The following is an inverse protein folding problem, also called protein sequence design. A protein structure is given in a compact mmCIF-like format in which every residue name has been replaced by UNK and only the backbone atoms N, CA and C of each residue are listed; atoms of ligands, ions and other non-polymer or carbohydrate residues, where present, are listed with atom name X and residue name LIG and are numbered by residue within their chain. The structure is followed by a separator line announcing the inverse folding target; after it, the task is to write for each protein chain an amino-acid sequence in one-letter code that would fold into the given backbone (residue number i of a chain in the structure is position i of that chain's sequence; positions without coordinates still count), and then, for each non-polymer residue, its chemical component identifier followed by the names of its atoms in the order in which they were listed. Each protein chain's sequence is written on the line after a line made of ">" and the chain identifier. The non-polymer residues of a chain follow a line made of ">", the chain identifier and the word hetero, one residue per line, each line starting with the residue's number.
data_IF_365231739031
#
_entry.id   IF_365231739031
#
_cell.length_a   1.000
_cell.length_b   1.000
_cell.length_c   1.000
_cell.angle_alpha   90.00
_cell.angle_beta   90.00
_cell.angle_gamma   90.00
#
_symmetry.space_group_name_H-M   'P 1'
#
loop_
_entity.id
_entity.type
_entity.pdbx_description
1 polymer ?
#
# COMPACT_ATOMS: atom_id res chain seq x y z
N UNK A 1 -0.04 17.26 15.11
CA UNK A 1 -0.84 16.27 13.75
C UNK A 1 -2.36 16.41 13.99
N UNK A 2 -3.51 17.11 12.90
CA UNK A 2 -4.75 16.67 13.51
C UNK A 2 -4.21 14.28 13.01
N UNK A 3 -5.06 14.38 13.95
CA UNK A 3 -5.78 12.89 13.80
C UNK A 3 -6.74 12.81 12.65
N UNK A 4 -6.47 11.99 11.79
CA UNK A 4 -7.66 11.78 10.90
C UNK A 4 -8.94 11.32 11.43
N UNK A 5 -10.04 11.90 11.50
CA UNK A 5 -10.96 11.82 12.67
C UNK A 5 -12.00 10.78 11.31
N UNK A 6 -12.24 9.53 11.44
CA UNK A 6 -12.84 9.16 10.43
C UNK A 6 -14.24 9.98 10.76
N UNK A 7 -14.45 11.03 9.37
CA UNK A 7 -16.17 11.12 9.04
C UNK A 7 -17.13 10.30 8.64
N UNK A 8 -18.04 9.67 8.99
CA UNK A 8 -18.50 8.75 8.73
C UNK A 8 -18.86 8.64 7.52
N UNK A 9 -19.43 10.25 6.61
CA UNK A 9 -19.55 10.47 5.31
C UNK A 9 -18.53 10.90 4.12
N UNK A 10 -17.17 10.23 4.94
CA UNK A 10 -16.31 10.40 3.81
C UNK A 10 -15.42 9.02 4.43
N UNK A 11 -15.49 8.20 3.32
CA UNK A 11 -15.10 6.32 3.26
C UNK A 11 -13.48 6.90 3.09
N UNK A 12 -13.25 7.63 2.44
CA UNK A 12 -11.58 7.89 2.37
C UNK A 12 -11.04 8.39 3.28
N UNK A 13 -11.43 9.61 4.22
CA UNK A 13 -11.28 9.94 5.32
C UNK A 13 -11.65 8.54 6.71
N UNK A 14 -12.30 7.91 6.02
CA UNK A 14 -12.33 6.41 6.83
C UNK A 14 -11.24 5.58 6.82
N UNK A 15 -10.99 5.31 5.44
CA UNK A 15 -9.89 4.42 5.17
C UNK A 15 -8.56 4.60 5.83
N UNK A 16 -8.65 6.24 5.38
CA UNK A 16 -7.03 6.50 6.03
C UNK A 16 -6.77 6.59 7.46
N UNK A 17 -8.16 6.77 8.14
CA UNK A 17 -7.95 6.31 9.96
C UNK A 17 -7.35 5.23 9.67
N UNK A 18 -8.21 3.79 9.46
CA UNK A 18 -7.71 2.47 9.44
C UNK A 18 -6.51 2.19 9.16
N UNK A 19 -6.11 2.89 7.90
CA UNK A 19 -4.72 2.47 7.40
C UNK A 19 -3.65 3.49 8.72
N UNK A 20 -4.03 4.31 9.18
CA UNK A 20 -3.31 4.99 10.11
C UNK A 20 -2.62 3.71 11.31
N UNK A 21 -4.01 3.40 11.40
CA UNK A 21 -3.83 2.31 12.58
C UNK A 21 -2.84 1.68 12.78
N UNK A 22 -2.29 1.06 11.68
CA UNK A 22 -1.14 0.18 11.23
C UNK A 22 0.21 0.29 11.33
N UNK A 23 0.18 2.28 11.33
CA UNK A 23 1.32 3.29 11.56
C UNK A 23 2.02 2.55 13.40
N UNK A 24 0.98 2.29 13.97
CA UNK A 24 1.13 2.26 15.55
C UNK A 24 1.49 0.81 16.04
N UNK A 25 2.73 1.12 16.78
CA UNK A 25 3.18 -0.29 16.83
C UNK A 25 2.46 -1.13 17.95
N UNK A 26 2.14 0.36 19.45
CA UNK A 26 1.09 -0.40 20.20
C UNK A 26 -0.19 -1.06 19.79
N UNK A 27 -0.74 -0.49 18.90
CA UNK A 27 -2.10 -1.22 18.27
C UNK A 27 -1.92 -2.08 17.46
N UNK A 28 -0.99 -2.72 16.49
CA UNK A 28 -0.41 -3.57 16.14
C UNK A 28 -0.04 -5.02 16.65
N UNK A 29 0.62 -4.18 17.82
CA UNK A 29 1.32 -5.39 18.89
C UNK A 29 -0.11 -6.09 19.82
N UNK A 30 -1.12 -5.47 20.18
CA UNK A 30 -2.03 -5.38 21.05
C UNK A 30 -3.48 -6.18 19.61
N UNK A 31 -3.21 -6.28 18.85
CA UNK A 31 -4.45 -6.55 17.94
C UNK A 31 -3.90 -7.86 17.46
N UNK A 32 -2.60 -7.76 16.91
CA UNK A 32 -2.14 -8.99 15.99
C UNK A 32 -0.67 -8.82 17.02
N UNK A 33 -0.90 -9.67 17.89
CA UNK A 33 0.75 -10.55 18.64
C UNK A 33 2.07 -11.06 17.87
N UNK A 34 1.97 -11.72 16.00
CA UNK A 34 2.54 -12.51 15.33
C UNK A 34 3.18 -10.81 15.06
N UNK A 35 3.02 -9.36 15.08
CA UNK A 35 3.46 -8.79 14.01
C UNK A 35 2.41 -8.46 12.96
N UNK A 36 2.42 -7.60 11.84
CA UNK A 36 2.26 -7.26 10.74
C UNK A 36 3.25 -6.85 9.58
N UNK A 37 3.28 -7.51 8.53
CA UNK A 37 4.36 -6.87 7.86
C UNK A 37 3.51 -6.96 6.24
N UNK A 38 4.61 -6.32 5.38
CA UNK A 38 4.36 -6.90 3.98
C UNK A 38 4.41 -8.48 3.89
N UNK A 39 3.63 -8.87 3.03
CA UNK A 39 3.55 -10.91 2.76
C UNK A 39 2.76 -10.40 1.40
N UNK A 40 3.31 -10.84 0.74
CA UNK A 40 2.87 -11.13 -1.01
C UNK A 40 1.37 -12.08 -1.27
N UNK A 41 0.75 -11.44 -1.94
CA UNK A 41 -0.86 -11.52 -1.82
C UNK A 41 -1.69 -11.88 -0.31
N UNK A 42 -0.57 -11.10 0.41
CA UNK A 42 -1.42 -11.10 1.74
C UNK A 42 -2.48 -9.84 1.98
N UNK A 43 -3.57 -10.44 3.39
CA UNK A 43 -4.59 -9.68 3.55
C UNK A 43 -5.43 -9.94 3.27
N UNK A 44 -7.06 -9.84 3.78
CA UNK A 44 -8.21 -9.93 3.35
C UNK A 44 -9.37 -8.73 4.11
N UNK A 45 -10.61 -9.16 3.65
CA UNK A 45 -11.41 -8.13 3.93
C UNK A 45 -11.38 -7.68 5.23
N UNK A 46 -11.19 -9.05 6.40
CA UNK A 46 -11.34 -9.07 7.65
C UNK A 46 -9.74 -8.45 8.59
N UNK A 47 -9.05 -8.07 7.34
CA UNK A 47 -7.16 -8.51 8.40
C UNK A 47 -6.58 -9.10 7.18
N UNK A 48 -5.01 -8.47 8.05
CA UNK A 48 -3.87 -9.36 7.63
C UNK A 48 -3.94 -11.01 7.54
N UNK A 49 -2.98 -11.47 6.72
CA UNK A 49 -3.47 -12.87 6.38
C UNK A 49 -1.75 -13.56 6.11
N UNK A 50 -2.25 -14.62 5.60
CA UNK A 50 0.14 -15.29 5.22
C UNK A 50 -0.28 -14.92 3.83
N UNK A 51 0.90 -14.15 3.30
CA UNK A 51 1.37 -14.50 1.70
C UNK A 51 0.59 -15.93 1.01
N UNK A 52 1.10 -15.89 -0.14
CA UNK A 52 1.14 -16.62 -1.13
C UNK A 52 2.46 -17.35 -1.55
N UNK A 53 2.61 -17.86 -2.04
CA UNK A 53 3.77 -18.48 -2.93
C UNK A 53 3.49 -18.45 -4.69
N UNK A 54 4.08 -17.67 -5.34
CA UNK A 54 4.30 -17.75 -6.85
C UNK A 54 5.98 -17.84 -7.20
N UNK A 55 5.87 -17.56 -8.50
CA UNK A 55 7.43 -17.99 -9.04
C UNK A 55 8.46 -17.34 -8.58
N UNK A 56 8.29 -16.05 -7.80
CA UNK A 56 8.81 -14.94 -7.46
C UNK A 56 9.32 -14.84 -5.77
N UNK A 57 8.34 -15.46 -5.47
CA UNK A 57 8.29 -15.08 -3.95
C UNK A 57 7.47 -16.60 -3.34
N UNK A 58 8.14 -16.67 -2.02
CA UNK A 58 7.47 -17.94 -1.49
C UNK A 58 6.90 -17.20 0.23
N UNK A 59 5.85 -15.91 0.35
CA UNK A 59 5.56 -15.68 1.43
C UNK A 59 4.38 -16.53 2.52
N UNK A 60 3.96 -17.15 2.43
CA UNK A 60 3.50 -18.41 3.04
C UNK A 60 3.76 -18.45 4.88
N UNK A 61 5.06 -17.69 5.00
CA UNK A 61 5.33 -17.57 6.28
C UNK A 61 5.46 -16.32 6.81
N UNK A 62 5.21 -15.45 6.17
CA UNK A 62 4.82 -14.63 6.28
C UNK A 62 3.55 -13.66 6.75
N UNK A 63 3.39 -12.95 7.60
CA UNK A 63 2.20 -12.65 8.12
C UNK A 63 1.90 -11.01 7.80
N UNK A 64 0.76 -10.96 6.98
CA UNK A 64 0.35 -9.32 6.80
C UNK A 64 -0.13 -8.79 6.09
N UNK A 65 -0.01 -7.96 4.94
CA UNK A 65 -1.28 -7.47 3.84
C UNK A 65 0.02 -7.30 2.61
N UNK A 66 -0.54 -7.52 1.19
CA UNK A 66 0.71 -7.18 0.24
C UNK A 66 -0.33 -5.68 0.21
N UNK A 67 -0.03 -4.64 -0.96
CA UNK A 67 -0.14 -3.45 -1.32
C UNK A 67 -1.62 -3.33 -1.89
N UNK A 68 -2.39 -4.21 -2.41
CA UNK A 68 -3.86 -4.15 -2.88
C UNK A 68 -4.36 -4.77 -1.44
N UNK A 69 -4.11 -5.75 -0.99
CA UNK A 69 -5.25 -6.33 0.28
C UNK A 69 -5.40 -5.01 0.85
N UNK A 70 -3.88 -4.42 1.49
CA UNK A 70 -4.05 -3.42 2.68
C UNK A 70 -4.78 -2.42 2.06
N UNK A 71 -5.06 -1.44 0.69
CA UNK A 71 -6.11 -0.78 0.32
C UNK A 71 -7.18 -1.56 0.78
N UNK A 72 -7.70 -2.66 -0.08
CA UNK A 72 -8.73 -3.43 -0.18
C UNK A 72 -9.34 -3.35 1.19
N UNK A 73 -8.53 -4.00 2.44
CA UNK A 73 -8.81 -4.08 3.29
C UNK A 73 -9.56 -2.56 4.15
N UNK A 74 -8.31 -1.71 4.28
CA UNK A 74 -8.83 -0.42 4.43
C UNK A 74 -10.24 0.01 4.24
N UNK A 75 -10.64 0.11 2.86
CA UNK A 75 -11.97 0.45 2.33
C UNK A 75 -13.02 -0.50 2.82
N UNK A 76 -12.60 -1.44 2.74
CA UNK A 76 -13.83 -2.50 2.93
C UNK A 76 -14.55 -2.53 4.85
N UNK A 77 -13.27 -2.26 5.67
CA UNK A 77 -13.58 -1.74 6.85
C UNK A 77 -14.04 -0.34 7.25
N UNK A 78 -13.70 0.24 6.10
CA UNK A 78 -14.30 1.98 6.50
C UNK A 78 -15.64 1.88 5.83
N UNK A 79 -16.37 1.23 4.70
CA UNK A 79 -17.29 1.17 4.43
C UNK A 79 -18.53 -0.05 5.08
N UNK A 80 -17.70 -0.51 7.10
CA UNK A 80 -18.62 -1.30 7.61
C UNK A 80 -19.08 -2.59 6.77
N UNK A 81 -18.45 -2.83 6.02
CA UNK A 81 -18.19 -4.31 5.06
C UNK A 81 -19.33 -4.35 4.56
N UNK A 82 -19.44 -3.09 4.05
CA UNK A 82 -20.55 -2.94 2.59
C UNK A 82 -19.95 -3.57 1.21
N UNK A 83 -20.74 -4.95 1.03
CA UNK A 83 -20.26 -5.91 -0.21
C UNK A 83 -20.20 -5.14 -1.44
N UNK A 84 -20.85 -3.90 -2.10
CA UNK A 84 -21.14 -3.13 -2.79
C UNK A 84 -19.28 -2.54 -2.97
N UNK A 85 -18.84 -2.10 -2.26
CA UNK A 85 -17.26 -1.69 -2.00
C UNK A 85 -16.37 -2.15 -1.86
N UNK A 86 -16.19 -3.58 -2.46
CA UNK A 86 -15.01 -4.86 -2.75
C UNK A 86 -14.15 -4.20 -3.57
N UNK A 87 -13.17 -3.34 -3.39
CA UNK A 87 -12.08 -3.19 -5.05
C UNK A 87 -11.39 -4.15 -4.98
N UNK A 88 -11.28 -4.20 -6.58
CA UNK A 88 -10.50 -5.44 -6.93
C UNK A 88 -9.24 -5.81 -6.25
N UNK A 89 -9.05 -6.99 -6.16
CA UNK A 89 -7.70 -7.98 -5.58
C UNK A 89 -7.04 -7.57 -5.75
N UNK A 90 -6.40 -6.65 -6.70
CA UNK A 90 -4.65 -6.29 -7.08
C UNK A 90 -4.63 -5.25 -7.81
N UNK A 91 -3.95 -4.44 -7.50
CA UNK A 91 -3.47 -3.08 -7.85
C UNK A 91 -3.66 -2.64 -9.08
N UNK A 92 -3.65 -3.31 -9.97
CA UNK A 92 -4.14 -2.70 -11.74
C UNK A 92 -5.58 -2.71 -11.67
N UNK A 93 -6.65 -3.60 -11.10
CA UNK A 93 -7.79 -2.93 -10.93
C UNK A 93 -7.89 -1.76 -10.16
N UNK A 94 -7.44 -2.04 -9.36
CA UNK A 94 -7.92 -0.69 -8.18
C UNK A 94 -7.53 0.65 -8.79
N UNK A 95 -6.71 0.88 -9.43
CA UNK A 95 -6.52 2.03 -10.18
C UNK A 95 -7.47 2.38 -11.27
N UNK A 96 -7.89 1.52 -11.65
CA UNK A 96 -9.14 1.81 -12.83
C UNK A 96 -10.89 1.74 -12.40
N UNK A 97 -11.02 1.43 -10.88
CA UNK A 97 -12.31 2.11 -10.81
C UNK A 97 -12.36 3.01 -9.67
N UNK A 98 -13.31 3.45 -9.79
CA UNK A 98 -13.47 5.16 -8.43
C UNK A 98 -13.58 6.26 -9.64
N UNK A 99 -13.82 7.34 -9.03
CA UNK A 99 -13.39 8.73 -9.77
C UNK A 99 -11.88 9.22 -9.85
N UNK A 100 -11.70 9.39 -11.03
CA UNK A 100 -10.28 9.42 -11.59
C UNK A 100 -9.66 11.06 -10.64
N UNK A 101 -9.52 11.09 -10.09
CA UNK A 101 -8.89 12.67 -9.19
C UNK A 101 -7.97 13.38 -10.09
N UNK A 102 -6.57 12.52 -10.45
CA UNK A 102 -5.58 13.11 -11.38
C UNK A 102 -4.56 11.95 -11.80
N UNK A 103 -3.50 12.03 -12.79
CA UNK A 103 -2.81 11.46 -12.80
C UNK A 103 -1.64 12.13 -13.65
N UNK A 104 -0.09 11.64 -13.85
CA UNK A 104 0.67 12.41 -14.50
C UNK A 104 1.87 11.29 -14.21
N UNK A 105 3.13 11.90 -14.90
CA UNK A 105 4.44 10.99 -14.77
C UNK A 105 5.41 11.92 -13.69
N UNK A 106 6.04 11.23 -12.53
CA UNK A 106 7.16 11.00 -12.05
C UNK A 106 6.59 12.58 -11.11
N UNK A 107 7.25 12.38 -10.25
CA UNK A 107 7.38 13.08 -8.69
C UNK A 107 7.14 14.31 -8.56
N UNK A 108 7.85 15.38 -9.49
CA UNK A 108 7.51 16.37 -9.74
C UNK A 108 6.72 16.93 -9.95
N UNK A 109 5.71 16.36 -11.05
CA UNK A 109 4.34 16.99 -11.72
C UNK A 109 3.50 16.44 -10.75
N UNK A 110 3.57 15.78 -9.49
CA UNK A 110 2.27 15.70 -8.55
C UNK A 110 1.91 16.73 -8.39
N UNK A 111 0.62 17.26 -9.26
CA UNK A 111 -0.66 17.89 -9.36
C UNK A 111 -1.52 17.34 -8.06
N UNK A 112 -1.72 18.08 -6.73
CA UNK A 112 -2.19 17.28 -5.54
C UNK A 112 -3.35 18.38 -5.76
N UNK A 113 -3.90 19.52 -6.62
CA UNK A 113 -4.86 20.61 -6.46
C UNK A 113 -6.10 19.41 -6.83
N UNK A 114 -7.10 19.45 -5.52
CA UNK A 114 -8.22 18.10 -5.13
C UNK A 114 -7.53 17.10 -4.96
N UNK A 115 -6.61 16.55 -4.88
CA UNK A 115 -5.75 15.76 -3.68
C UNK A 115 -6.34 15.66 -2.56
N UNK A 116 -7.05 14.77 -1.93
CA UNK A 116 -7.38 14.57 -0.48
C UNK A 116 -6.92 13.59 0.21
N UNK A 117 -6.63 13.64 1.67
CA UNK A 117 -6.39 12.51 2.20
C UNK A 117 -7.09 11.64 2.25
N UNK A 118 -6.26 10.27 1.78
CA UNK A 118 -7.46 9.12 1.98
C UNK A 118 -7.52 8.58 0.30
N UNK A 119 -7.72 9.37 -0.64
CA UNK A 119 -7.50 9.10 -1.87
C UNK A 119 -6.27 8.15 -2.38
N UNK A 120 -6.95 7.39 -3.12
CA UNK A 120 -5.53 6.01 -3.01
C UNK A 120 -4.75 6.36 -4.53
N UNK A 121 -3.17 6.15 -4.64
CA UNK A 121 -2.46 6.65 -5.75
C UNK A 121 -1.62 4.67 -5.94
N UNK A 122 -2.20 4.96 -6.88
CA UNK A 122 -1.20 3.51 -8.08
C UNK A 122 -0.40 3.87 -9.02
N UNK A 123 0.68 3.40 -8.82
CA UNK A 123 1.99 3.37 -9.68
C UNK A 123 2.18 2.32 -10.64
N UNK A 124 2.71 2.77 -12.10
CA UNK A 124 3.57 2.26 -12.69
C UNK A 124 4.25 2.51 -13.34
N UNK A 125 5.56 1.43 -13.77
CA UNK A 125 6.69 1.70 -14.61
C UNK A 125 6.72 2.16 -15.78
N UNK A 126 7.19 2.78 -16.55
CA UNK A 126 7.12 3.72 -17.30
C UNK A 126 7.38 2.26 -18.68
N UNK A 127 6.35 2.10 -19.45
CA UNK A 127 6.69 1.53 -20.83
C UNK A 127 5.37 -0.08 -20.13
N UNK A 128 5.61 -0.19 -18.92
CA UNK A 128 4.64 -1.26 -18.54
C UNK A 128 3.01 -0.84 -18.79
N UNK A 129 2.18 -1.64 -18.68
CA UNK A 129 0.75 -1.44 -18.79
C UNK A 129 0.20 -1.49 -17.72
N UNK A 130 0.76 -2.47 -16.78
CA UNK A 130 -0.06 -2.70 -15.19
C UNK A 130 0.38 -2.15 -14.29
N UNK A 131 -0.73 -1.53 -13.40
CA UNK A 131 0.02 -0.83 -11.94
C UNK A 131 0.63 -1.90 -11.42
N UNK A 132 1.62 -1.59 -10.66
CA UNK A 132 2.07 -3.13 -9.65
C UNK A 132 2.34 -2.88 -8.25
N UNK A 133 1.95 -1.48 -8.05
CA UNK A 133 1.66 -0.72 -6.65
C UNK A 133 0.40 0.59 -6.38
N UNK A 134 -0.41 0.09 -5.35
CA UNK A 134 -1.10 1.26 -4.68
C UNK A 134 -1.02 1.43 -3.48
N UNK A 135 -0.94 2.84 -2.54
CA UNK A 135 -1.07 3.67 -1.53
C UNK A 135 -2.05 3.95 -1.51
N UNK A 136 -2.69 4.49 0.00
CA UNK A 136 -3.84 5.44 0.70
C UNK A 136 -2.69 6.60 0.77
N UNK A 137 -2.98 7.95 0.41
CA UNK A 137 -2.59 9.28 0.30
C UNK A 137 -2.99 9.87 1.58
N UNK A 138 -1.38 9.95 2.24
CA UNK A 138 -1.37 10.34 3.52
C UNK A 138 -1.86 11.76 3.84
N UNK A 139 -1.73 12.49 2.65
CA UNK A 139 -1.20 14.36 3.26
C UNK A 139 0.28 14.42 3.06
N UNK A 140 0.28 15.95 2.93
CA UNK A 140 2.20 16.20 2.72
C UNK A 140 2.65 15.69 2.11
N UNK A 141 2.30 15.10 0.61
CA UNK A 141 3.11 14.74 -0.35
C UNK A 141 3.84 12.95 0.12
N UNK A 142 2.95 12.41 0.89
CA UNK A 142 3.35 11.01 1.55
C UNK A 142 2.33 10.15 1.43
N UNK A 143 2.53 8.85 1.34
CA UNK A 143 1.51 8.06 1.67
C UNK A 143 1.81 6.78 2.58
N UNK A 144 0.68 5.78 3.12
CA UNK A 144 0.67 4.89 3.73
C UNK A 144 0.26 3.46 2.58
N UNK A 145 1.20 2.79 2.93
CA UNK A 145 1.41 1.57 2.28
C UNK A 145 2.25 0.31 3.03
N UNK A 146 1.89 -0.86 2.38
CA UNK A 146 2.61 -2.15 2.73
C UNK A 146 3.40 -2.61 1.31
N UNK A 147 5.02 -2.04 1.85
CA UNK A 147 5.94 -2.26 1.04
C UNK A 147 6.95 -2.53 0.96
N UNK A 148 7.57 -3.61 0.36
CA UNK A 148 9.20 -4.40 0.93
C UNK A 148 8.67 -5.42 1.44
N UNK A 149 9.25 -6.80 1.72
CA UNK A 149 9.03 -8.07 2.19
C UNK A 149 9.88 -7.76 3.66
N UNK A 150 9.02 -8.36 4.34
CA UNK A 150 9.32 -8.70 5.70
C UNK A 150 9.39 -7.04 6.87
N UNK A 151 8.72 -6.01 5.60
CA UNK A 151 8.62 -4.79 6.29
C UNK A 151 6.95 -4.40 6.97
N UNK A 152 7.32 -3.51 8.06
CA UNK A 152 6.10 -3.10 8.33
C UNK A 152 5.21 -1.81 7.39
N UNK A 153 4.01 -1.64 7.91
CA UNK A 153 3.28 -0.59 7.03
C UNK A 153 3.84 0.82 7.88
N UNK A 154 4.13 1.28 6.72
CA UNK A 154 5.38 2.37 6.58
C UNK A 154 4.57 3.64 5.73
N UNK A 155 5.16 4.95 6.14
CA UNK A 155 4.79 5.90 5.83
C UNK A 155 5.77 6.60 4.51
N UNK A 156 5.62 6.54 3.11
CA UNK A 156 6.96 7.33 2.27
C UNK A 156 6.59 7.76 1.12
N UNK A 157 7.81 8.75 1.06
CA UNK A 157 7.21 10.25 0.64
C UNK A 157 7.19 10.19 -0.89
N UNK A 158 6.14 10.75 -1.55
CA UNK A 158 5.90 10.96 -3.06
C UNK A 158 7.11 10.69 -3.92
N UNK A 159 8.20 11.44 -3.18
CA UNK A 159 9.53 11.46 -4.13
C UNK A 159 9.85 10.29 -4.24
N UNK A 160 9.50 8.78 -3.39
CA UNK A 160 9.98 7.66 -3.27
C UNK A 160 10.01 6.91 -4.96
N UNK A 161 8.53 7.86 -5.33
CA UNK A 161 7.96 6.97 -7.03
C UNK A 161 8.06 7.91 -7.58
N UNK A 162 9.58 8.70 -8.14
CA UNK A 162 9.99 9.85 -8.79
C UNK A 162 9.84 9.82 -10.77
N UNK A 163 10.45 8.29 -10.78
CA UNK A 163 10.37 7.50 -11.95
C UNK A 163 8.96 6.88 -12.58
N UNK A 164 7.59 7.09 -12.23
CA UNK A 164 6.66 6.20 -12.17
C UNK A 164 5.84 6.97 -12.27
N UNK A 165 4.66 6.38 -14.02
CA UNK A 165 3.22 6.95 -13.80
C UNK A 165 2.97 6.80 -12.12
N UNK A 166 1.63 7.85 -12.46
CA UNK A 166 0.90 7.68 -10.82
C UNK A 166 -0.76 7.45 -11.39
N UNK A 167 -1.69 7.27 -10.83
CA UNK A 167 -3.16 7.62 -11.04
C UNK A 167 -4.15 7.29 -9.75
N UNK A 168 -4.67 8.81 -9.54
CA UNK A 168 -4.73 9.01 -8.00
C UNK A 168 -6.66 8.45 -8.27
N UNK A 169 -7.11 7.46 -7.57
CA UNK A 169 -8.20 7.33 -6.99
C UNK A 169 -9.45 7.89 -5.69
N UNK A 170 -10.90 8.23 -6.28
CA UNK A 170 -11.10 8.08 -4.81
C UNK A 170 -12.53 7.28 -5.01
N UNK A 171 -12.65 6.81 -3.98
CA UNK A 171 -13.51 5.48 -3.47
C UNK A 171 -15.02 6.56 -3.19
N UNK A 172 -15.80 6.15 -3.60
CA UNK A 172 -17.59 6.46 -3.12
C UNK A 172 -18.02 5.13 -2.43
N UNK A 173 -18.76 5.28 -1.31
CA UNK A 173 -19.91 4.35 -1.13
C UNK A 173 -20.84 4.26 -2.58
N UNK A 174 -21.00 3.04 -2.64
CA UNK A 174 -22.61 3.12 -3.67
C UNK A 174 -23.74 3.25 -2.41
N UNK A 175 -24.66 4.44 -2.79
CA UNK A 175 -25.79 5.04 -2.71
C UNK A 175 -26.30 3.58 -1.81
N UNK A 176 -27.05 3.31 -0.46
CA UNK A 176 -27.73 2.62 0.59
C UNK A 176 -29.08 2.51 -0.76
N UNK A 177 -29.07 0.92 -0.95
CA UNK A 177 -30.55 1.02 -1.66
C UNK A 177 -31.78 1.67 -0.17
N UNK A 178 -32.31 2.92 -0.97
CA UNK A 178 -33.30 3.30 -0.20
C UNK A 178 -33.30 4.04 0.53
N UNK A 179 -32.20 4.88 0.52
CA UNK A 179 -31.45 6.25 1.45
C UNK A 179 -31.75 7.28 0.20
N UNK A 180 -33.00 8.21 0.33
CA UNK A 180 -33.35 9.30 -0.16
C UNK A 180 -32.55 10.03 1.20
N UNK A 181 -32.33 11.44 0.26
CA UNK A 181 -31.58 12.68 1.32
C UNK A 181 -32.33 12.95 2.26
N UNK A 182 -31.84 12.53 3.52
CA UNK A 182 -31.96 13.23 4.80
C UNK A 182 -31.29 12.79 5.53
N UNK A 183 -30.76 13.91 6.72
CA UNK A 183 -30.05 13.50 7.51
C UNK A 183 -30.45 12.87 8.75
N UNK A 184 -29.87 12.26 10.04
CA UNK A 184 -29.71 12.17 11.15
C UNK A 184 -29.11 11.25 11.90
N UNK A 185 -28.08 11.47 12.46
CA UNK A 185 -26.57 10.95 13.33
C UNK A 185 -26.94 9.59 13.88
N UNK A 186 -26.04 8.39 13.52
CA UNK A 186 -26.25 7.54 13.77
C UNK A 186 -25.42 7.00 15.56
N UNK A 187 -26.68 6.20 16.09
CA UNK A 187 -26.78 6.05 17.62
C UNK A 187 -26.03 5.14 17.96
N UNK A 188 -25.10 4.51 17.11
CA UNK A 188 -24.44 3.13 17.61
C UNK A 188 -22.69 3.21 17.49
N UNK A 189 -22.25 4.35 17.38
CA UNK A 189 -20.76 4.51 17.93
C UNK A 189 -20.44 4.10 19.16
N UNK A 190 -21.05 3.51 20.25
CA UNK A 190 -20.46 2.76 21.35
C UNK A 190 -20.96 1.62 21.48
N UNK A 191 -20.26 0.18 21.68
CA UNK A 191 -20.13 -0.31 22.17
C UNK A 191 -19.72 -1.70 21.49
N UNK A 192 -17.92 -1.90 21.95
CA UNK A 192 -17.78 -3.33 21.88
C UNK A 192 -17.51 -3.64 23.63
N UNK A 193 -18.50 -3.42 24.22
CA UNK A 193 -18.49 -4.81 25.30
C UNK A 193 -19.80 -5.47 25.31
N UNK A 194 -19.80 -7.36 25.21
CA UNK A 194 -20.37 -8.04 24.79
C UNK A 194 -21.48 -8.57 25.87
N UNK A 195 -22.15 -9.23 25.33
CA UNK A 195 -22.88 -10.54 25.76
C UNK A 195 -24.01 -11.29 24.34
N UNK A 196 -24.59 -12.57 24.56
CA UNK A 196 -24.95 -13.33 23.95
C UNK A 196 -26.15 -13.69 23.19
N UNK A 197 -26.09 -13.94 21.98
CA UNK A 197 -27.16 -14.69 21.11
C UNK A 197 -29.09 -14.43 20.78
N UNK A 198 -29.52 -14.81 20.03
CA UNK A 198 -29.93 -15.93 19.32
C UNK A 198 -29.38 -16.17 18.01
N UNK A 199 -29.32 -17.17 16.74
CA UNK A 199 -29.54 -17.84 15.45
C UNK A 199 -30.61 -17.10 14.93
N UNK A 200 -30.25 -17.22 13.35
CA UNK A 200 -31.09 -17.65 12.26
C UNK A 200 -30.33 -18.44 11.53
N UNK A 201 -31.09 -19.11 11.09
CA UNK A 201 -30.87 -20.07 10.10
C UNK A 201 -31.60 -19.98 8.06
N UNK A 202 -30.29 -19.47 7.38
CA UNK A 202 -30.55 -20.42 6.16
C UNK A 202 -29.73 -20.35 5.19
N UNK A 203 -28.55 -21.31 4.77
CA UNK A 203 -28.75 -21.64 2.77
C UNK A 203 -28.26 -20.69 1.79
N UNK A 204 -27.00 -21.57 1.56
CA UNK A 204 -26.27 -20.80 0.39
C UNK A 204 -27.15 -20.91 -1.07
N UNK A 205 -26.53 -21.35 -2.30
CA UNK A 205 -25.10 -21.34 -3.23
C UNK A 205 -24.67 -20.72 -3.64
N UNK A 206 -23.09 -21.45 -3.28
CA UNK A 206 -22.07 -20.81 -3.89
C UNK A 206 -22.39 -21.25 -5.61
N UNK A 207 -21.74 -20.42 -6.22
CA UNK A 207 -21.13 -20.46 -7.71
C UNK A 207 -19.67 -20.05 -7.60
N UNK A 208 -19.08 -21.31 -8.20
CA UNK A 208 -17.27 -20.85 -8.12
C UNK A 208 -16.57 -20.20 -9.49
N UNK A 209 -16.56 -18.85 -9.26
CA UNK A 209 -15.81 -18.10 -10.07
C UNK A 209 -14.57 -18.51 -11.29
N UNK A 210 -14.59 -18.67 -12.42
CA UNK A 210 -13.25 -19.16 -12.88
C UNK A 210 -12.69 -17.90 -13.78
N UNK A 211 -12.01 -17.66 -13.49
CA UNK A 211 -10.84 -16.68 -14.55
C UNK A 211 -10.75 -17.35 -16.18
N UNK A 212 -10.74 -16.50 -17.09
CA UNK A 212 -10.33 -16.80 -18.50
C UNK A 212 -9.40 -17.14 -18.48
N UNK A 213 -8.87 -18.20 -19.36
CA UNK A 213 -7.71 -18.82 -19.66
C UNK A 213 -7.26 -17.82 -21.27
N UNK A 214 -6.40 -16.87 -20.92
CA UNK A 214 -5.61 -16.44 -22.34
C UNK A 214 -4.79 -17.51 -22.89
N UNK A 215 -5.40 -17.88 -23.97
CA UNK A 215 -4.65 -18.70 -25.26
C UNK A 215 -3.56 -17.85 -25.75
N UNK A 216 -2.18 -17.90 -24.76
CA UNK A 216 -1.13 -17.98 -25.55
C UNK A 216 -0.63 -18.79 -26.69
N UNK A 217 -1.15 -17.94 -27.96
CA UNK A 217 -0.41 -18.44 -29.34
C UNK A 217 0.90 -18.44 -29.31
N UNK A 218 1.83 -19.71 -29.58
CA UNK A 218 3.39 -18.94 -29.57
C UNK A 218 3.60 -18.58 -31.38
N UNK A 219 4.19 -17.46 -31.49
CA UNK A 219 4.56 -17.46 -32.54
C UNK A 219 5.82 -18.17 -32.92
N UNK A 220 6.11 -18.62 -34.10
CA UNK A 220 6.90 -19.46 -35.03
C UNK A 220 8.13 -18.85 -34.85
N UNK A 221 9.29 -20.22 -34.99
CA UNK A 221 10.72 -19.64 -34.72
C UNK A 221 10.48 -19.31 -36.52
N UNK A 222 11.58 -17.98 -35.99
CA UNK A 222 12.34 -17.37 -37.48
C UNK A 222 13.86 -17.17 -37.03
N UNK A 223 14.94 -17.61 -37.67
CA UNK A 223 16.13 -17.85 -37.89
C UNK A 223 16.67 -16.71 -37.73
N UNK A 224 17.96 -16.47 -36.76
CA UNK A 224 19.07 -15.27 -37.36
C UNK A 224 19.33 -14.54 -38.36
N UNK A 225 20.22 -13.98 -38.76
CA UNK A 225 21.25 -13.88 -38.47
C UNK A 225 22.22 -12.47 -38.23
N UNK A 226 23.48 -12.47 -37.87
CA UNK A 226 24.62 -11.31 -37.37
C UNK A 226 24.94 -10.41 -36.66
N UNK A 227 26.10 -11.30 -36.03
CA UNK A 227 26.79 -10.08 -35.04
C UNK A 227 27.91 -9.25 -36.09
N UNK A 228 28.10 -8.27 -35.68
CA UNK A 228 29.40 -8.07 -34.61
C UNK A 228 29.02 -6.72 -33.81
N UNK A 229 30.58 -6.73 -33.32
CA UNK A 229 30.96 -5.69 -32.58
C UNK A 229 30.76 -5.65 -30.66
N UNK A 230 31.36 -5.95 -30.09
CA UNK A 230 32.02 -5.47 -28.46
C UNK A 230 31.91 -4.27 -28.54
N UNK A 231 31.40 -3.28 -27.34
CA UNK A 231 31.88 -2.46 -26.83
C UNK A 231 32.31 -2.86 -25.28
N UNK A 232 33.64 -2.29 -25.75
CA UNK A 232 34.36 -2.36 -24.12
C UNK A 232 33.78 -1.10 -22.94
N UNK A 233 33.40 -2.37 -21.99
CA UNK A 233 32.90 -1.57 -20.52
C UNK A 233 34.53 -1.56 -20.04
N UNK A 234 34.58 0.35 -19.85
CA UNK A 234 35.63 1.14 -19.16
C UNK A 234 35.68 0.46 -17.66
N UNK A 235 36.31 -0.03 -16.83
CA UNK A 235 36.29 0.10 -15.37
C UNK A 235 36.66 1.06 -15.14
N UNK A 236 35.43 1.83 -13.91
CA UNK A 236 35.32 3.07 -13.18
C UNK A 236 36.44 2.50 -12.31
N UNK A 237 37.68 3.08 -12.30
CA UNK A 237 38.27 3.26 -11.58
C UNK A 237 37.57 4.09 -9.87
N UNK A 238 37.40 3.75 -9.05
CA UNK A 238 37.52 3.66 -7.61
C UNK A 238 38.63 4.61 -6.89
N UNK A 239 38.41 5.79 -6.81
CA UNK A 239 39.22 6.68 -5.88
C UNK A 239 39.63 6.49 -4.56
N UNK A 240 40.31 6.19 -3.91
CA UNK A 240 40.05 5.97 -2.48
C UNK A 240 40.25 7.79 -1.76
N UNK A 241 38.87 7.95 -0.78
CA UNK A 241 38.72 8.88 0.04
C UNK A 241 39.57 8.90 1.12
N UNK A 242 40.43 10.23 1.13
CA UNK A 242 41.66 10.45 2.01
C UNK A 242 40.96 10.64 3.66
N UNK A 243 41.44 10.09 4.36
CA UNK A 243 40.66 10.50 6.05
C UNK A 243 41.60 11.34 6.59
N UNK A 244 41.56 12.83 6.97
CA UNK A 244 43.16 13.42 7.83
C UNK A 244 43.62 12.49 9.09
N UNK A 245 45.03 12.28 9.46
CA UNK A 245 45.05 11.29 10.86
C UNK A 245 45.05 12.17 11.91
N UNK A 246 44.54 12.10 12.47
CA UNK A 246 44.41 13.09 13.94
C UNK A 246 45.44 13.12 14.92
N UNK A 247 46.36 13.89 15.09
CA UNK A 247 47.49 13.77 15.72
C UNK A 247 47.22 13.70 17.49
N UNK A 248 47.49 12.69 17.78
CA UNK A 248 47.51 12.73 18.89
C UNK A 248 48.61 13.50 20.39
N UNK A 249 48.25 14.67 20.76
CA UNK A 249 48.97 15.53 21.36
C UNK A 249 48.79 14.68 22.84
N UNK A 250 50.52 14.72 23.60
CA UNK A 250 50.39 14.13 25.17
C UNK A 250 50.20 15.22 26.03
N UNK A 251 50.63 14.43 26.94
CA UNK A 251 49.79 15.70 27.97
C UNK A 251 51.37 15.42 29.00
N UNK A 252 51.69 17.07 29.19
CA UNK A 252 52.56 17.33 30.03
C UNK A 252 52.49 17.94 31.12
N UNK A 253 52.90 17.14 32.31
CA UNK A 253 52.88 16.98 33.78
C UNK A 253 53.43 18.23 34.22
N UNK A 254 52.15 18.76 35.64
CA UNK A 254 53.34 20.10 36.42
C UNK A 254 54.13 20.38 36.80
N UNK A 255 55.00 21.67 36.65
CA UNK A 255 55.41 21.51 37.83
C UNK A 255 55.18 22.83 38.55
N UNK A 256 54.32 23.28 39.37
CA UNK A 256 54.39 24.25 40.86
C UNK A 256 55.47 24.58 41.64
N UNK A 257 56.07 25.95 41.59
CA UNK A 257 56.61 26.52 42.74
C UNK A 257 56.97 27.49 42.99
N UNK A 258 56.88 28.56 43.78
CA UNK A 258 56.77 29.81 44.19
C UNK A 258 57.73 31.40 43.64
#
# INVERSE_FOLDING_TARGET
>A
MAEATCKESDLNACALYIARRFLDKNFVAANYPKGVTYAWGGGTLNGPGYGIKDNQYDHRHLFGFDCSGFVQYSFYQASKGAKRLILPEVANGQARVGELVAEGWGSASFDLSGVRPGDSIAFKVRGKAAYHHVSIYNGNRAVINAYGTGKPIIVSPLSAWHGEYWMIRRYSDPPEPGASAGGNACPQCMALDGRESPQLVSRSPSVPWHPPVARYSRPAARRRPGHPRQLELRRHQVFPISVPRFLRARPRNHRTRR
#
